data_IF_256634198255
#
_entry.id   IF_256634198255
#
_cell.length_a   1.000
_cell.length_b   1.000
_cell.length_c   1.000
_cell.angle_alpha   90.00
_cell.angle_beta   90.00
_cell.angle_gamma   90.00
#
_symmetry.space_group_name_H-M   'P 1'
#
loop_
_entity.id
_entity.type
_entity.pdbx_description
1 polymer ?
#
# COMPACT_ATOMS: atom_id res chain seq x y z
N UNK A 1 -24.15 -5.27 11.99
CA UNK A 1 -22.54 -4.94 12.19
C UNK A 1 -22.07 -6.78 12.01
N UNK A 2 -21.32 -6.87 10.36
CA UNK A 2 -20.73 -8.17 10.71
C UNK A 2 -19.96 -8.34 11.80
N UNK A 3 -19.53 -9.94 12.41
CA UNK A 3 -18.90 -10.01 13.21
C UNK A 3 -17.05 -10.22 12.79
N UNK A 4 -16.54 -9.36 13.48
CA UNK A 4 -14.98 -9.17 12.91
C UNK A 4 -14.78 -11.06 12.82
N UNK A 5 -13.36 -10.77 11.94
CA UNK A 5 -13.30 -12.36 11.89
C UNK A 5 -12.04 -12.59 13.01
N UNK A 6 -11.79 -13.68 13.02
CA UNK A 6 -11.03 -14.18 14.27
C UNK A 6 -9.49 -13.43 14.10
N UNK A 7 -8.80 -13.24 13.22
CA UNK A 7 -7.66 -12.15 12.91
C UNK A 7 -7.54 -10.95 13.67
N UNK A 8 -8.81 -10.33 13.16
CA UNK A 8 -8.92 -8.62 12.99
C UNK A 8 -9.11 -8.87 14.74
N UNK A 9 -9.70 -9.80 15.65
CA UNK A 9 -9.85 -9.95 16.83
C UNK A 9 -8.71 -9.52 17.82
N UNK A 10 -7.10 -9.98 16.92
CA UNK A 10 -6.29 -10.00 17.71
C UNK A 10 -5.39 -8.80 17.84
N UNK A 11 -5.95 -7.01 17.28
CA UNK A 11 -5.59 -6.07 17.11
C UNK A 11 -6.47 -5.07 17.91
N UNK A 12 -7.85 -5.78 18.28
CA UNK A 12 -8.98 -4.83 18.80
C UNK A 12 -8.61 -4.18 20.44
N UNK A 13 -8.62 -3.64 20.54
CA UNK A 13 -8.13 -2.93 22.14
C UNK A 13 -6.75 -3.01 22.80
N UNK A 14 -5.50 -3.48 21.06
CA UNK A 14 -3.82 -3.29 21.17
C UNK A 14 -3.63 -2.23 21.16
N UNK A 15 -4.32 -1.00 21.23
CA UNK A 15 -3.77 0.37 21.15
C UNK A 15 -2.89 0.47 20.20
N UNK A 16 -2.23 -0.55 19.26
CA UNK A 16 -1.46 -0.45 17.91
C UNK A 16 -1.61 0.71 17.23
N UNK A 17 -1.43 1.74 16.91
CA UNK A 17 -1.84 2.71 15.72
C UNK A 17 -1.29 1.79 14.17
N UNK A 18 -2.60 1.36 13.35
CA UNK A 18 -1.84 0.49 12.33
C UNK A 18 -2.00 0.96 11.10
N UNK A 19 -2.26 1.90 10.84
CA UNK A 19 -2.03 2.89 10.01
C UNK A 19 -2.21 4.44 10.01
N UNK A 20 -1.49 5.47 9.31
CA UNK A 20 -1.54 6.65 9.32
C UNK A 20 -1.26 7.57 8.60
N UNK A 21 -1.64 8.37 8.31
CA UNK A 21 -1.41 9.96 7.45
C UNK A 21 0.10 9.84 7.74
N UNK A 22 0.85 10.13 6.57
CA UNK A 22 2.09 10.85 6.88
C UNK A 22 1.81 12.25 6.42
N UNK A 23 2.96 13.38 7.16
CA UNK A 23 3.21 14.55 7.09
C UNK A 23 3.30 15.58 5.46
N UNK A 24 3.84 14.36 4.46
CA UNK A 24 3.62 14.30 3.09
C UNK A 24 2.27 14.96 2.06
N UNK A 25 2.48 15.56 1.59
CA UNK A 25 0.68 16.03 0.80
C UNK A 25 1.39 15.43 -1.00
N UNK A 26 0.60 15.08 -2.05
CA UNK A 26 0.61 15.08 -2.84
C UNK A 26 -0.36 15.94 -3.99
N UNK A 27 -0.04 16.54 -4.82
CA UNK A 27 -1.31 17.17 -5.02
C UNK A 27 -2.02 16.10 -6.41
N UNK A 28 -3.37 15.49 -5.73
CA UNK A 28 -4.07 14.93 -6.31
C UNK A 28 -4.46 15.01 -8.06
N UNK A 29 -4.69 16.45 -8.16
CA UNK A 29 -5.34 16.69 -9.21
C UNK A 29 -4.33 16.47 -10.67
N UNK A 30 -2.80 16.88 -10.23
CA UNK A 30 -1.92 16.53 -10.81
C UNK A 30 -1.33 15.43 -11.18
N UNK A 31 -1.22 14.45 -10.56
CA UNK A 31 -1.59 12.86 -10.04
C UNK A 31 -2.78 12.54 -11.14
N UNK A 32 -3.85 12.92 -11.18
CA UNK A 32 -5.13 12.05 -12.17
C UNK A 32 -4.65 12.45 -13.10
N UNK A 33 -4.04 13.53 -13.63
CA UNK A 33 -4.18 14.33 -15.50
C UNK A 33 -2.94 12.98 -15.21
N UNK A 34 -2.04 13.27 -14.85
CA UNK A 34 -0.91 12.63 -15.26
C UNK A 34 -1.12 10.64 -15.47
N UNK A 35 -1.61 10.23 -14.53
CA UNK A 35 -2.47 8.44 -14.56
C UNK A 35 -2.70 8.67 -15.75
N UNK A 36 -4.00 9.41 -16.50
CA UNK A 36 -4.76 9.23 -17.51
C UNK A 36 -3.82 9.04 -18.56
N UNK A 37 -2.52 10.32 -18.58
CA UNK A 37 -1.88 10.14 -19.99
C UNK A 37 -0.92 8.98 -19.88
N UNK A 38 -0.60 8.39 -18.58
CA UNK A 38 0.34 7.40 -18.58
C UNK A 38 -0.77 6.12 -18.84
N UNK A 39 -2.42 6.23 -18.46
CA UNK A 39 -3.15 5.10 -18.66
C UNK A 39 -3.18 4.63 -20.48
N UNK A 40 -3.36 5.98 -21.14
CA UNK A 40 -3.57 5.98 -22.85
C UNK A 40 -2.05 5.48 -23.31
N UNK A 41 -1.35 6.02 -23.07
CA UNK A 41 0.03 5.18 -23.45
C UNK A 41 0.15 3.80 -23.32
N UNK A 42 0.38 3.51 -22.02
CA UNK A 42 1.02 2.03 -21.68
C UNK A 42 -0.25 1.38 -22.66
N UNK A 43 -1.54 1.45 -22.46
CA UNK A 43 -2.71 0.48 -23.04
C UNK A 43 -3.06 -0.91 -22.13
N UNK A 44 -3.35 -2.19 -22.63
CA UNK A 44 -3.68 -3.16 -22.12
C UNK A 44 -1.95 -4.11 -21.56
N UNK A 45 -1.19 -3.82 -22.56
CA UNK A 45 -0.37 -4.60 -23.30
C UNK A 45 0.78 -4.82 -21.85
N UNK A 46 1.28 -3.22 -22.05
CA UNK A 46 1.47 -2.60 -20.59
C UNK A 46 1.37 -2.62 -19.31
N UNK A 47 0.49 -3.50 -19.19
CA UNK A 47 -0.03 -3.70 -17.40
C UNK A 47 1.08 -4.99 -17.40
N UNK A 48 1.02 -5.33 -16.18
CA UNK A 48 1.43 -6.50 -15.04
C UNK A 48 -0.38 -6.75 -14.54
N UNK A 49 -0.98 -7.83 -15.10
CA UNK A 49 -2.13 -8.05 -14.13
C UNK A 49 -1.25 -8.82 -12.83
N UNK A 50 -2.30 -8.89 -11.39
CA UNK A 50 -1.56 -8.97 -10.28
C UNK A 50 -2.76 -9.79 -9.92
N UNK A 51 -4.14 -9.75 -10.04
CA UNK A 51 -5.54 -10.62 -10.04
C UNK A 51 -5.38 -11.81 -11.56
N UNK A 52 -5.40 -12.80 -11.40
CA UNK A 52 -5.80 -13.38 -12.28
C UNK A 52 -7.62 -13.40 -13.40
N UNK A 53 -8.22 -12.98 -12.12
CA UNK A 53 -9.39 -12.20 -12.77
C UNK A 53 -9.51 -10.55 -13.50
N UNK A 54 -8.88 -10.42 -13.76
CA UNK A 54 -8.15 -8.85 -13.76
C UNK A 54 -8.17 -7.63 -13.06
N UNK A 55 -9.07 -7.92 -12.40
CA UNK A 55 -9.44 -7.15 -10.96
C UNK A 55 -8.21 -5.93 -10.64
N UNK A 56 -7.06 -6.22 -10.82
CA UNK A 56 -6.13 -5.79 -10.37
C UNK A 56 -5.01 -5.58 -10.81
N UNK A 57 -4.25 -4.59 -11.62
CA UNK A 57 -2.96 -4.18 -12.48
C UNK A 57 -2.12 -3.27 -11.77
N UNK A 58 -1.20 -3.58 -12.30
CA UNK A 58 -0.08 -2.50 -12.24
C UNK A 58 1.05 -1.92 -13.45
N UNK A 59 0.91 -1.02 -12.98
CA UNK A 59 2.32 -0.12 -14.33
C UNK A 59 3.26 0.31 -13.20
N UNK A 60 4.91 -0.42 -13.70
CA UNK A 60 5.66 -0.13 -12.83
C UNK A 60 6.56 1.54 -13.52
N UNK A 61 6.31 2.06 -11.87
CA UNK A 61 7.32 3.65 -12.38
C UNK A 61 8.99 3.50 -11.80
N UNK A 62 9.09 2.57 -11.03
CA UNK A 62 10.57 2.42 -10.60
C UNK A 62 10.34 0.57 -10.39
N UNK A 63 11.69 0.09 -11.62
CA UNK A 63 11.81 -1.07 -11.43
C UNK A 63 12.82 -1.22 -10.13
N UNK A 64 12.42 -2.60 -9.30
CA UNK A 64 13.27 -2.68 -8.32
C UNK A 64 14.12 -3.59 -8.96
N UNK A 65 15.44 -3.33 -7.71
CA UNK A 65 16.80 -3.68 -7.79
C UNK A 65 17.41 -4.56 -6.93
N UNK A 66 18.33 -5.64 -7.17
CA UNK A 66 18.93 -6.56 -6.68
C UNK A 66 20.34 -6.06 -6.54
N UNK A 67 20.50 -6.06 -4.97
CA UNK A 67 21.85 -5.97 -4.53
C UNK A 67 22.64 -7.36 -4.71
N UNK A 68 24.19 -6.88 -4.30
CA UNK A 68 25.25 -7.77 -4.83
C UNK A 68 24.83 -8.77 -3.97
N UNK A 69 24.39 -8.59 -2.42
CA UNK A 69 23.96 -9.47 -1.45
C UNK A 69 22.65 -9.98 -1.56
N UNK A 70 21.94 -9.80 -2.46
CA UNK A 70 20.42 -10.73 -2.66
C UNK A 70 19.67 -9.43 -2.03
N UNK A 71 19.38 -8.88 -1.39
CA UNK A 71 19.25 -7.53 -0.76
C UNK A 71 18.13 -6.72 -1.81
N UNK A 72 17.27 -6.41 -1.57
CA UNK A 72 16.40 -5.26 -2.37
C UNK A 72 17.31 -3.86 -2.62
N UNK A 73 18.01 -3.73 -3.38
CA UNK A 73 18.59 -2.25 -3.93
C UNK A 73 17.53 -1.04 -4.22
N UNK A 74 18.35 0.03 -4.33
CA UNK A 74 17.40 1.51 -4.42
C UNK A 74 16.94 1.64 -5.95
N UNK A 75 15.67 1.13 -6.37
CA UNK A 75 15.41 0.85 -7.96
C UNK A 75 15.64 2.00 -8.83
N UNK A 76 15.09 1.35 -10.12
CA UNK A 76 15.89 2.22 -11.10
C UNK A 76 14.36 2.77 -11.84
N UNK A 77 14.54 4.28 -11.92
CA UNK A 77 13.02 4.80 -12.51
C UNK A 77 13.01 4.17 -14.33
N UNK A 78 11.80 3.51 -14.88
CA UNK A 78 11.24 3.58 -15.95
C UNK A 78 10.93 4.50 -16.85
N UNK A 79 10.54 4.29 -17.77
CA UNK A 79 10.55 5.30 -19.01
C UNK A 79 8.76 5.69 -18.88
N UNK A 80 8.09 4.38 -18.07
CA UNK A 80 6.81 5.19 -17.38
C UNK A 80 6.44 6.28 -16.35
N UNK A 81 7.88 6.71 -15.85
CA UNK A 81 7.49 7.95 -14.57
C UNK A 81 7.98 8.89 -15.19
N UNK A 82 8.73 9.15 -16.55
CA UNK A 82 8.66 10.31 -17.70
C UNK A 82 7.65 10.95 -17.84
N UNK A 83 6.31 10.58 -17.69
CA UNK A 83 4.44 10.08 -18.44
C UNK A 83 3.94 10.62 -16.84
N UNK A 84 4.17 10.50 -15.71
CA UNK A 84 4.20 11.26 -14.27
C UNK A 84 4.95 12.29 -13.87
N UNK A 85 5.68 13.12 -13.90
CA UNK A 85 6.71 14.20 -13.71
C UNK A 85 5.96 14.80 -12.26
N UNK A 86 5.19 14.90 -11.78
CA UNK A 86 4.33 15.28 -10.90
C UNK A 86 4.89 13.85 -9.59
N UNK A 87 4.32 12.48 -9.75
CA UNK A 87 4.93 11.63 -9.24
C UNK A 87 6.09 11.58 -9.13
N UNK A 88 7.13 11.77 -10.04
CA UNK A 88 8.47 11.79 -9.90
C UNK A 88 9.10 13.00 -9.24
N UNK A 89 8.80 14.36 -9.00
CA UNK A 89 8.77 14.81 -8.22
C UNK A 89 7.95 14.75 -6.49
N UNK A 90 7.39 14.41 -6.42
CA UNK A 90 6.62 13.74 -5.23
C UNK A 90 7.90 13.17 -4.76
N UNK A 91 8.48 11.53 -5.71
CA UNK A 91 9.46 10.79 -4.85
C UNK A 91 10.32 11.48 -4.68
N UNK A 92 11.38 12.38 -5.82
CA UNK A 92 12.53 13.05 -5.05
C UNK A 92 12.32 13.84 -3.84
N UNK A 93 11.14 13.92 -3.70
CA UNK A 93 10.59 15.02 -2.47
C UNK A 93 10.72 14.11 -1.29
N UNK A 94 10.09 13.17 -1.06
CA UNK A 94 10.06 12.07 0.16
C UNK A 94 11.82 11.90 0.64
N UNK A 95 12.72 12.19 -0.35
CA UNK A 95 14.08 11.88 0.17
C UNK A 95 14.34 10.48 0.93
N UNK A 96 13.64 9.61 0.61
CA UNK A 96 13.62 8.36 1.10
C UNK A 96 14.28 7.59 0.22
N UNK A 97 14.94 5.99 0.76
CA UNK A 97 16.36 5.62 -0.56
C UNK A 97 14.73 4.44 -0.93
N UNK A 98 13.96 4.66 -2.29
CA UNK A 98 12.90 4.10 -2.75
C UNK A 98 13.46 2.68 -3.61
N UNK A 99 12.55 1.57 -2.97
CA UNK A 99 13.11 0.20 -3.34
C UNK A 99 12.40 -0.17 -4.90
N UNK A 100 10.97 0.46 -4.81
CA UNK A 100 10.17 0.31 -6.19
C UNK A 100 9.09 1.44 -5.98
N UNK A 101 8.39 1.21 -7.08
CA UNK A 101 6.81 2.15 -7.16
C UNK A 101 6.32 1.93 -8.38
N UNK A 102 4.86 1.68 -8.34
CA UNK A 102 4.06 1.14 -8.77
C UNK A 102 2.77 1.86 -8.95
N UNK A 103 2.69 1.99 -10.18
CA UNK A 103 0.82 2.82 -10.21
C UNK A 103 -0.29 1.54 -9.95
N UNK A 104 -0.90 1.55 -8.96
CA UNK A 104 -1.63 0.34 -9.11
C UNK A 104 -3.47 0.84 -9.21
N UNK A 105 -3.73 0.17 -10.19
CA UNK A 105 -5.59 -0.43 -10.74
C UNK A 105 -6.07 -1.31 -10.38
N UNK A 106 -7.05 -0.95 -9.12
CA UNK A 106 -8.10 -1.88 -8.80
C UNK A 106 -9.66 -1.45 -9.57
N UNK A 107 -9.82 -2.72 -10.52
CA UNK A 107 -11.21 -2.12 -11.14
C UNK A 107 -12.36 -2.22 -10.08
N UNK A 108 -13.96 -1.62 -10.44
CA UNK A 108 -14.88 -1.63 -9.83
C UNK A 108 -15.23 -2.56 -9.02
N UNK A 109 -15.76 -2.61 -8.16
CA UNK A 109 -15.87 -3.75 -7.06
C UNK A 109 -14.44 -5.46 -6.53
N UNK A 110 -13.38 -4.32 -6.99
CA UNK A 110 -12.58 -5.34 -6.92
C UNK A 110 -11.94 -5.54 -5.30
N UNK A 111 -11.16 -6.51 -4.97
CA UNK A 111 -11.19 -7.52 -3.83
C UNK A 111 -9.93 -7.87 -3.35
N UNK A 112 -9.05 -6.99 -3.05
CA UNK A 112 -7.93 -7.72 -2.42
C UNK A 112 -8.16 -8.61 -1.22
N UNK A 113 -8.23 -9.66 -1.52
CA UNK A 113 -8.50 -10.40 -0.29
C UNK A 113 -7.45 -10.73 0.92
N UNK A 114 -7.73 -10.76 2.29
CA UNK A 114 -7.15 -11.27 3.71
C UNK A 114 -5.79 -11.63 3.35
N UNK A 115 -4.65 -11.19 3.06
CA UNK A 115 -3.15 -11.37 3.03
C UNK A 115 -2.61 -10.54 4.05
N UNK A 116 -1.25 -10.54 3.78
CA UNK A 116 -0.05 -9.95 4.84
C UNK A 116 1.19 -9.68 4.57
N UNK A 117 2.08 -8.64 3.91
CA UNK A 117 3.27 -8.40 3.71
C UNK A 117 4.80 -8.02 4.39
N UNK A 118 5.72 -8.51 4.28
CA UNK A 118 6.60 -7.57 4.86
C UNK A 118 7.10 -6.07 4.91
N UNK A 119 6.28 -5.51 4.65
CA UNK A 119 6.29 -4.33 5.01
C UNK A 119 5.53 -3.26 5.70
N UNK A 120 6.36 -2.69 6.47
CA UNK A 120 5.83 -1.74 8.11
C UNK A 120 7.46 -0.56 8.38
N UNK A 121 6.95 0.31 8.70
CA UNK A 121 8.40 1.25 9.28
C UNK A 121 8.89 0.93 10.65
N UNK A 122 8.64 -0.46 11.35
CA UNK A 122 9.32 -1.11 11.98
C UNK A 122 9.71 -2.11 11.43
N UNK A 123 9.87 -2.59 10.49
CA UNK A 123 10.42 -3.60 9.64
C UNK A 123 11.62 -3.18 8.95
N UNK A 124 12.33 -3.80 8.12
CA UNK A 124 13.61 -3.32 7.00
C UNK A 124 12.84 -2.19 5.87
N UNK A 125 11.88 -2.79 5.50
CA UNK A 125 11.52 -2.01 4.45
C UNK A 125 9.39 -1.81 4.50
N UNK A 126 9.60 -0.83 4.17
CA UNK A 126 8.05 -0.15 4.27
C UNK A 126 6.89 0.39 3.17
N UNK A 127 6.26 0.20 3.10
CA UNK A 127 5.19 0.26 1.61
C UNK A 127 4.56 1.52 2.31
N UNK A 128 4.59 2.91 1.82
CA UNK A 128 4.01 3.87 1.28
C UNK A 128 2.86 4.09 0.34
N UNK A 129 1.79 4.57 0.70
CA UNK A 129 0.41 4.47 -0.14
C UNK A 129 0.52 6.08 -0.91
N UNK A 130 -0.01 6.17 -1.74
CA UNK A 130 -0.50 7.46 -2.61
C UNK A 130 -1.76 7.54 -3.27
N UNK A 131 -2.64 7.67 -2.39
CA UNK A 131 -4.42 7.54 -3.21
C UNK A 131 -3.90 8.49 -4.52
N UNK A 132 -4.45 8.40 -5.67
CA UNK A 132 -4.61 8.93 -6.82
C UNK A 132 -6.17 9.94 -7.06
N UNK A 133 -6.80 8.18 -7.33
CA UNK A 133 -8.10 8.16 -7.40
C UNK A 133 -8.88 7.21 -6.67
N UNK A 134 -9.19 7.60 -5.67
CA UNK A 134 -10.05 7.14 -4.56
C UNK A 134 -11.22 7.25 -4.18
N UNK A 135 -12.42 6.20 -4.50
CA UNK A 135 -13.92 6.55 -4.11
C UNK A 135 -13.69 6.55 -2.89
N UNK A 136 -14.72 7.17 -2.07
CA UNK A 136 -15.31 7.71 -0.82
C UNK A 136 -15.81 6.56 -0.27
N UNK A 137 -16.24 4.89 -1.04
CA UNK A 137 -16.34 4.09 -0.68
C UNK A 137 -15.42 2.74 -0.57
N UNK A 138 -14.44 3.33 -1.39
CA UNK A 138 -13.48 2.24 -1.11
C UNK A 138 -12.47 2.09 0.25
N UNK A 139 -12.20 0.99 0.95
CA UNK A 139 -12.23 0.73 2.21
C UNK A 139 -10.63 -0.22 2.20
N UNK A 140 -9.63 0.51 2.76
CA UNK A 140 -8.70 -0.17 3.30
C UNK A 140 -8.73 -0.92 4.66
N UNK A 141 -8.24 -2.34 4.98
CA UNK A 141 -8.51 -3.09 6.17
C UNK A 141 -7.01 -2.93 6.72
N UNK A 142 -6.73 -2.49 7.89
CA UNK A 142 -5.44 -3.55 8.38
C UNK A 142 -5.81 -3.97 10.00
N UNK A 143 -6.07 -5.19 10.03
CA UNK A 143 -6.55 -5.74 11.81
C UNK A 143 -7.99 -5.74 11.52
N UNK A 144 -8.20 -5.32 12.86
CA UNK A 144 -9.79 -4.24 12.86
C UNK A 144 -9.77 -2.58 12.52
N UNK A 145 -8.85 -2.31 12.24
CA UNK A 145 -8.82 -0.76 11.51
C UNK A 145 -9.00 -0.73 10.20
N UNK A 146 -10.42 -0.16 9.88
CA UNK A 146 -10.45 0.65 8.46
C UNK A 146 -10.50 1.64 8.37
N UNK A 147 -9.96 2.29 7.33
CA UNK A 147 -9.75 3.61 6.55
C UNK A 147 -10.09 3.57 4.54
N UNK A 148 -10.61 4.97 5.12
CA UNK A 148 -10.58 5.59 3.32
C UNK A 148 -9.11 6.04 3.53
N UNK A 149 -8.64 6.08 2.22
CA UNK A 149 -7.54 6.79 1.75
C UNK A 149 -7.48 8.23 1.43
N UNK A 150 -7.89 8.92 1.72
CA UNK A 150 -8.55 10.14 0.64
C UNK A 150 -7.35 10.94 -0.33
N UNK A 151 -7.73 10.95 -1.76
CA UNK A 151 -6.48 11.76 -2.70
C UNK A 151 -5.81 12.48 -2.11
N UNK A 152 -4.59 12.52 -2.30
CA UNK A 152 -3.44 13.10 -2.44
C UNK A 152 -3.00 13.41 -1.00
N UNK A 153 -3.49 12.32 0.25
CA UNK A 153 -3.02 12.52 1.36
C UNK A 153 -2.34 11.12 1.42
N UNK A 154 -0.89 11.28 1.64
CA UNK A 154 -0.32 9.93 2.06
C UNK A 154 -0.42 8.82 2.91
N UNK A 155 0.04 7.57 3.10
CA UNK A 155 -0.16 7.15 4.05
C UNK A 155 0.96 6.09 4.23
N UNK A 156 1.36 5.32 5.37
CA UNK A 156 1.82 4.26 6.01
C UNK A 156 1.01 3.37 6.59
N UNK A 157 0.82 1.84 6.95
CA UNK A 157 0.40 1.46 7.07
C UNK A 157 1.30 0.00 7.49
N UNK A 158 0.72 -0.99 8.62
CA UNK A 158 1.66 -2.03 8.88
C UNK A 158 1.10 -3.42 8.26
N UNK A 159 1.05 -3.35 7.51
CA UNK A 159 1.34 -4.70 6.04
C UNK A 159 1.40 -5.87 6.60
N UNK A 160 2.40 -5.92 8.04
CA UNK A 160 2.79 -6.95 8.15
C UNK A 160 1.52 -7.89 9.20
N UNK A 161 0.26 -7.19 9.68
CA UNK A 161 -0.80 -7.51 10.00
C UNK A 161 -1.36 -7.71 8.62
N UNK A 162 -2.38 -8.87 9.34
CA UNK A 162 -3.61 -9.15 7.87
C UNK A 162 -4.07 -8.15 7.51
N UNK A 163 -4.36 -7.92 6.21
CA UNK A 163 -5.06 -6.89 5.62
C UNK A 163 -5.80 -6.85 4.22
N UNK A 164 -6.80 -6.57 3.96
CA UNK A 164 -7.88 -6.37 3.12
C UNK A 164 -7.84 -4.74 2.09
N UNK A 165 -8.46 -4.94 1.03
CA UNK A 165 -9.02 -4.05 -0.03
C UNK A 165 -9.99 -4.14 -0.30
N UNK A 166 -11.18 -3.06 -0.36
CA UNK A 166 -12.31 -3.15 -0.65
C UNK A 166 -12.32 -2.25 -2.05
N UNK A 167 -12.48 -2.20 -2.99
CA UNK A 167 -13.26 -0.94 -3.98
C UNK A 167 -14.65 -0.72 -4.12
N UNK A 168 -14.79 0.65 -4.67
CA UNK A 168 -16.40 0.94 -4.66
C UNK A 168 -16.82 -0.03 -5.92
N UNK A 169 -18.04 -0.58 -6.16
CA UNK A 169 -18.81 -1.20 -6.99
C UNK A 169 -18.55 -0.37 -8.22
N UNK A 170 -18.38 0.57 -8.50
CA UNK A 170 -18.81 1.54 -9.85
C UNK A 170 -17.90 2.23 -10.08
N UNK A 171 -16.66 2.31 -9.63
CA UNK A 171 -15.73 3.20 -9.42
C UNK A 171 -14.17 2.53 -9.35
N UNK A 172 -13.10 2.91 -10.38
CA UNK A 172 -11.78 2.13 -10.28
C UNK A 172 -11.07 3.05 -8.86
N UNK A 173 -9.80 2.30 -8.48
CA UNK A 173 -9.02 2.66 -7.35
C UNK A 173 -7.73 2.88 -7.66
N UNK A 174 -6.96 4.11 -7.89
CA UNK A 174 -5.91 4.07 -8.44
C UNK A 174 -5.08 5.10 -7.32
N UNK A 175 -3.68 4.17 -7.38
CA UNK A 175 -2.75 4.46 -5.83
C UNK A 175 -1.21 4.29 -6.36
N UNK A 176 -0.40 5.28 -6.16
CA UNK A 176 0.78 5.18 -5.90
C UNK A 176 1.52 3.99 -4.66
N UNK A 177 2.17 2.68 -5.18
CA UNK A 177 2.12 2.05 -3.76
C UNK A 177 4.13 2.20 -3.81
N UNK A 178 4.59 2.92 -2.64
CA UNK A 178 6.34 2.95 -3.06
C UNK A 178 6.89 2.92 -1.92
N UNK A 179 7.54 1.15 -2.26
CA UNK A 179 8.34 0.68 -1.31
C UNK A 179 9.60 1.46 -0.84
N UNK A 180 9.84 1.83 0.13
CA UNK A 180 11.37 2.84 0.79
C UNK A 180 12.22 1.51 2.05
N UNK A 181 13.01 1.91 1.78
CA UNK A 181 13.57 1.57 3.05
C UNK A 181 12.95 2.13 4.38
N UNK A 182 13.11 1.51 5.39
CA UNK A 182 12.60 1.59 6.48
C UNK A 182 13.29 2.36 7.39
N UNK A 183 13.95 3.53 7.57
CA UNK A 183 15.17 4.60 7.46
C UNK A 183 14.77 5.50 8.43
N UNK A 184 15.58 6.44 9.28
CA UNK A 184 15.05 7.43 10.51
C UNK A 184 14.35 8.59 8.85
N UNK A 185 14.58 8.29 7.82
CA UNK A 185 14.00 9.04 6.72
C UNK A 185 12.50 8.82 6.97
N UNK A 186 12.17 7.53 6.18
CA UNK A 186 10.96 7.25 5.98
C UNK A 186 10.08 7.24 7.67
N UNK A 187 10.82 7.28 8.73
CA UNK A 187 10.18 6.82 9.84
C UNK A 187 9.76 8.37 10.21
N UNK A 188 10.48 9.21 9.61
CA UNK A 188 10.10 10.66 9.93
C UNK A 188 8.90 11.11 9.79
N UNK A 189 8.89 10.78 8.41
CA UNK A 189 7.06 11.28 7.89
C UNK A 189 5.87 10.92 8.55
N UNK A 190 5.87 9.90 9.44
CA UNK A 190 5.13 9.45 10.33
C UNK A 190 4.96 9.58 11.61
N UNK A 191 4.08 9.64 12.51
CA UNK A 191 4.05 9.14 13.56
C UNK A 191 4.34 7.98 14.26
N UNK A 192 4.51 8.64 15.72
CA UNK A 192 5.48 7.32 16.03
C UNK A 192 5.13 6.38 16.67
N UNK A 193 3.92 6.78 16.75
CA UNK A 193 3.22 5.43 17.14
C UNK A 193 2.66 4.10 16.23
N UNK A 194 3.27 4.89 15.12
CA UNK A 194 3.37 3.75 14.13
C UNK A 194 4.09 2.89 13.85
N UNK A 195 4.96 2.99 14.52
CA UNK A 195 6.28 1.86 14.37
C UNK A 195 7.07 1.67 16.19
N UNK A 196 6.40 1.88 16.95
CA UNK A 196 6.97 2.50 18.31
C UNK A 196 6.14 0.68 19.23
N UNK A 197 7.03 -0.25 20.10
CA UNK A 197 6.28 -1.53 20.54
C UNK A 197 6.60 -2.71 19.76
N UNK A 198 7.91 -2.43 19.13
CA UNK A 198 8.36 -3.72 18.03
C UNK A 198 8.33 -4.95 18.47
N UNK A 199 8.53 -5.34 19.96
CA UNK A 199 8.34 -6.63 20.49
C UNK A 199 6.65 -6.88 20.23
N UNK A 200 5.73 -5.85 21.24
CA UNK A 200 4.01 -6.13 20.96
C UNK A 200 3.76 -6.29 19.59
N UNK A 201 3.81 -5.35 18.56
CA UNK A 201 3.91 -5.82 17.36
C UNK A 201 3.85 -7.27 16.63
N UNK A 202 5.33 -7.48 16.78
CA UNK A 202 5.94 -8.94 16.38
C UNK A 202 4.93 -9.81 16.84
N UNK A 203 4.71 -9.67 17.95
CA UNK A 203 3.74 -10.94 18.83
C UNK A 203 2.34 -10.81 18.15
N UNK A 204 1.56 -9.65 18.72
CA UNK A 204 0.52 -10.14 17.75
C UNK A 204 0.38 -10.28 16.58
N UNK A 205 0.95 -9.54 15.44
CA UNK A 205 1.12 -10.15 13.96
C UNK A 205 1.31 -11.59 13.90
N UNK A 206 1.83 -12.09 14.66
CA UNK A 206 1.87 -13.72 14.38
C UNK A 206 1.08 -14.16 14.95
N UNK A 207 0.25 -13.70 15.73
CA UNK A 207 -1.40 -14.26 16.64
C UNK A 207 -1.94 -14.11 15.45
N UNK A 208 -2.05 -12.69 14.62
CA UNK A 208 -3.02 -12.68 13.87
C UNK A 208 -3.03 -13.19 12.38
N UNK A 209 -1.23 -13.37 12.26
CA UNK A 209 -0.75 -14.63 10.87
C UNK A 209 -1.57 -15.93 11.18
N UNK A 210 -0.94 -16.40 11.93
CA UNK A 210 -1.42 -17.70 12.58
C UNK A 210 -3.16 -17.81 12.29
N UNK A 211 -3.99 -17.32 13.29
CA UNK A 211 -5.29 -16.83 13.14
C UNK A 211 -5.78 -17.04 11.57
N UNK A 212 -5.50 -15.74 10.41
CA UNK A 212 -6.03 -15.89 9.37
C UNK A 212 -5.40 -17.46 8.87
N UNK A 213 -4.02 -17.88 8.63
CA UNK A 213 -3.96 -19.21 7.89
C UNK A 213 -4.40 -20.30 9.17
N UNK A 214 -4.65 -20.10 9.50
CA UNK A 214 -6.17 -21.86 10.53
C UNK A 214 -7.33 -21.59 9.60
N UNK A 215 -7.76 -20.15 9.38
CA UNK A 215 -8.89 -19.71 9.19
C UNK A 215 -9.29 -19.43 7.44
N UNK A 216 -7.97 -19.62 6.77
CA UNK A 216 -7.94 -19.74 5.55
C UNK A 216 -9.33 -20.05 4.90
N UNK A 217 -10.29 -20.68 5.02
CA UNK A 217 -11.41 -21.35 4.60
C UNK A 217 -12.70 -21.13 5.15
N UNK A 218 -12.56 -19.88 6.05
CA UNK A 218 -14.09 -18.96 6.05
C UNK A 218 -13.39 -17.85 5.29
N UNK A 219 -14.47 -17.80 3.76
CA UNK A 219 -14.34 -17.06 2.69
C UNK A 219 -14.61 -15.90 3.22
N UNK A 220 -15.08 -14.98 2.13
CA UNK A 220 -15.39 -13.59 2.16
C UNK A 220 -16.57 -13.81 2.73
N UNK A 221 -16.55 -12.84 3.82
CA UNK A 221 -18.09 -12.75 4.51
C UNK A 221 -18.50 -11.50 3.58
#
# INVERSE_FOLDING_TARGET
MQPLHPWQQVTVGSGLMLHAPLTVRADAATLQREFAALDAATGDEGRQFRAGDGSWSSITLIDEGLGSDGLRAIGRPTPALDLMPGARSLLEGLGCRILSCYVHRQEPGGLLRWHYDNAALHWPEARLIVPVLVPSAAVTWIGDSPAAYPAGTLWAADFTFPHQVENAPEEQRIVLLVDVVSDDRARSLAPMELYDRPALRHTLKEQAVNSLLANRNLGPV
#
